data_IF_569960086435
#
_entry.id   IF_569960086435
#
_cell.length_a   1.000
_cell.length_b   1.000
_cell.length_c   1.000
_cell.angle_alpha   90.00
_cell.angle_beta   90.00
_cell.angle_gamma   90.00
#
_symmetry.space_group_name_H-M   'P 1'
#
loop_
_entity.id
_entity.type
_entity.pdbx_description
1 polymer ?
#
# COMPACT_ATOMS: atom_id res chain seq x y z
N UNK A 1 20.80 8.24 -2.19
CA UNK A 1 20.44 8.14 -3.57
C UNK A 1 20.13 7.21 -4.05
N UNK A 2 18.86 6.54 -4.30
CA UNK A 2 18.68 5.22 -4.89
C UNK A 2 19.11 5.69 -6.41
N UNK A 3 19.90 4.06 -6.30
CA UNK A 3 20.60 3.92 -8.11
C UNK A 3 20.11 3.00 -8.92
N UNK A 4 20.22 3.37 -10.05
CA UNK A 4 19.54 1.97 -10.91
C UNK A 4 19.98 0.50 -10.55
N UNK A 5 19.40 -0.40 -10.24
CA UNK A 5 19.75 -1.93 -9.96
C UNK A 5 20.14 -2.39 -11.36
N UNK A 6 20.78 -3.68 -11.09
CA UNK A 6 21.45 -4.72 -12.17
C UNK A 6 20.36 -5.23 -13.13
N UNK A 7 19.44 -5.20 -12.12
CA UNK A 7 17.72 -6.11 -13.06
C UNK A 7 16.61 -5.34 -12.00
N UNK A 8 15.87 -5.80 -12.84
CA UNK A 8 14.34 -5.40 -12.06
C UNK A 8 14.31 -6.33 -10.85
N UNK A 9 13.19 -5.96 -10.06
CA UNK A 9 13.22 -6.12 -8.62
C UNK A 9 12.25 -7.44 -8.92
N UNK A 10 12.45 -8.81 -8.71
CA UNK A 10 11.55 -9.47 -8.83
C UNK A 10 10.17 -9.98 -8.44
N UNK A 11 10.18 -9.13 -7.39
CA UNK A 11 8.70 -9.39 -6.21
C UNK A 11 7.83 -7.67 -6.65
N UNK A 12 8.44 -6.60 -7.05
CA UNK A 12 7.63 -5.40 -7.28
C UNK A 12 7.76 -4.95 -8.88
N UNK A 13 9.00 -5.45 -9.37
CA UNK A 13 9.40 -4.74 -10.73
C UNK A 13 10.11 -3.81 -10.72
N UNK A 14 10.30 -3.26 -9.37
CA UNK A 14 11.11 -1.51 -9.37
C UNK A 14 12.55 -1.98 -9.72
N UNK A 15 13.09 -0.81 -10.03
CA UNK A 15 14.11 -0.43 -11.31
C UNK A 15 15.43 -0.16 -10.47
N UNK A 16 15.03 0.99 -9.16
CA UNK A 16 16.21 1.43 -8.19
C UNK A 16 16.09 0.91 -7.18
N UNK A 17 17.37 1.07 -6.57
CA UNK A 17 17.78 0.80 -5.20
C UNK A 17 18.88 1.24 -4.34
N UNK A 18 18.85 0.62 -3.25
CA UNK A 18 20.04 0.81 -2.48
C UNK A 18 20.83 0.20 -2.27
N UNK A 19 22.41 0.46 -1.87
CA UNK A 19 23.36 -1.20 -2.29
C UNK A 19 24.01 -1.03 -0.45
N UNK A 20 23.21 -1.74 -0.03
CA UNK A 20 23.60 -1.57 1.26
C UNK A 20 24.35 -2.47 1.73
N UNK A 21 25.57 -2.37 3.07
CA UNK A 21 26.28 -3.51 3.46
C UNK A 21 25.38 -4.63 4.40
N UNK A 22 25.83 -5.99 3.88
CA UNK A 22 25.30 -7.00 4.74
C UNK A 22 26.65 -7.76 5.45
N UNK A 23 27.60 -7.27 5.68
CA UNK A 23 28.84 -7.95 6.46
C UNK A 23 29.86 -7.26 5.98
N UNK A 24 31.29 -7.34 6.45
CA UNK A 24 32.52 -7.40 6.07
C UNK A 24 32.81 -7.44 4.75
N UNK A 25 33.52 -6.57 4.23
CA UNK A 25 33.25 -6.44 2.14
C UNK A 25 32.02 -6.99 1.48
N UNK A 26 31.11 -6.69 2.55
CA UNK A 26 29.75 -7.19 1.44
C UNK A 26 28.92 -6.28 1.82
N UNK A 27 28.31 -6.15 0.12
CA UNK A 27 27.02 -5.34 -0.07
C UNK A 27 25.99 -5.66 -0.86
N UNK A 28 24.77 -5.59 -0.69
CA UNK A 28 23.51 -6.44 -1.18
C UNK A 28 22.73 -4.92 -1.84
N UNK A 29 22.43 -5.22 -2.96
CA UNK A 29 21.41 -4.32 -3.21
C UNK A 29 19.79 -4.47 -2.77
N UNK A 30 19.12 -3.32 -2.32
CA UNK A 30 18.09 -3.64 -1.31
C UNK A 30 17.10 -2.52 -2.65
N UNK A 31 16.23 -3.17 -3.02
CA UNK A 31 14.80 -2.32 -3.91
C UNK A 31 14.18 -1.44 -3.06
N UNK A 32 14.42 -0.06 -3.50
CA UNK A 32 13.74 1.20 -2.56
C UNK A 32 12.48 1.11 -2.34
N UNK A 33 11.38 0.34 -3.87
CA UNK A 33 10.37 0.49 -3.74
C UNK A 33 9.73 -0.89 -2.88
N UNK A 34 9.99 -1.89 -2.51
CA UNK A 34 9.66 -2.81 -1.83
C UNK A 34 10.86 -3.64 -0.56
N UNK A 35 11.72 -3.01 -0.60
CA UNK A 35 12.96 -3.44 0.29
C UNK A 35 13.50 -4.91 0.42
N UNK A 36 13.25 -5.58 -1.07
CA UNK A 36 13.73 -6.83 -1.79
C UNK A 36 14.92 -6.90 -1.69
N UNK A 37 16.04 -8.09 -1.39
CA UNK A 37 17.50 -7.83 -1.38
C UNK A 37 17.33 -8.77 -2.80
N UNK A 38 17.97 -7.66 -3.85
CA UNK A 38 18.43 -8.54 -4.87
C UNK A 38 19.20 -9.48 -5.09
N UNK A 39 18.84 -10.70 -5.79
CA UNK A 39 19.60 -11.94 -5.53
C UNK A 39 18.63 -12.94 -4.79
N UNK A 40 18.07 -12.51 -4.01
CA UNK A 40 17.29 -13.62 -2.98
C UNK A 40 15.70 -14.24 -3.95
N UNK A 41 15.94 -15.57 -4.01
CA UNK A 41 14.29 -15.82 -4.84
C UNK A 41 13.52 -16.00 -3.71
N UNK A 42 12.08 -15.36 -4.11
CA UNK A 42 11.18 -15.65 -2.73
C UNK A 42 10.79 -17.16 -2.93
N UNK A 43 10.43 -18.23 -1.89
CA UNK A 43 10.39 -19.42 -2.52
C UNK A 43 9.01 -19.12 -3.25
N UNK A 44 9.18 -20.05 -4.35
CA UNK A 44 8.09 -20.14 -5.61
C UNK A 44 6.85 -20.95 -5.05
N UNK A 45 6.71 -22.16 -3.96
CA UNK A 45 5.72 -22.60 -3.60
C UNK A 45 5.17 -22.06 -2.28
N UNK A 46 5.59 -20.68 -2.11
CA UNK A 46 4.47 -20.10 -1.33
C UNK A 46 3.51 -19.19 -1.59
N UNK A 47 2.37 -19.06 -0.82
CA UNK A 47 1.26 -18.56 -0.96
C UNK A 47 1.68 -17.04 -0.95
N UNK A 48 1.32 -16.00 -2.24
CA UNK A 48 1.36 -14.54 -1.73
C UNK A 48 0.85 -14.24 -1.25
N UNK A 49 1.82 -13.52 -0.28
CA UNK A 49 1.18 -12.68 0.65
C UNK A 49 -0.38 -11.90 0.38
N UNK A 50 -1.37 -11.74 1.57
CA UNK A 50 -2.53 -10.93 1.12
C UNK A 50 -2.33 -9.39 2.33
N UNK A 51 -2.30 -8.90 1.67
CA UNK A 51 -2.10 -7.39 2.46
C UNK A 51 -3.20 -6.83 2.21
N UNK A 52 -3.77 -6.81 3.53
CA UNK A 52 -5.42 -5.86 3.13
C UNK A 52 -5.13 -4.44 3.53
N UNK A 53 -5.95 -4.26 3.42
CA UNK A 53 -6.02 -2.40 2.98
C UNK A 53 -7.29 -1.53 3.00
N UNK A 54 -7.97 -0.40 3.90
CA UNK A 54 -8.69 0.26 3.58
C UNK A 54 -8.28 1.23 2.86
N UNK A 55 -8.94 1.42 1.52
CA UNK A 55 -9.05 2.50 1.02
C UNK A 55 -10.40 3.92 0.79
N UNK A 56 -9.75 4.74 0.31
CA UNK A 56 -10.16 5.96 0.54
C UNK A 56 -10.14 6.50 -1.06
N UNK A 57 -11.58 6.62 -1.98
CA UNK A 57 -11.19 7.16 -3.18
C UNK A 57 -12.24 7.98 -3.62
N UNK A 58 -11.74 8.56 -4.51
CA UNK A 58 -12.36 9.98 -4.54
C UNK A 58 -13.31 9.86 -5.53
N UNK A 59 -14.63 10.53 -5.77
CA UNK A 59 -15.90 10.35 -6.79
C UNK A 59 -16.21 11.81 -6.55
N UNK A 60 -16.16 12.56 -7.62
CA UNK A 60 -16.90 14.30 -7.14
C UNK A 60 -15.95 14.98 -5.88
N UNK A 61 -17.28 14.99 -5.22
CA UNK A 61 -16.92 15.92 -3.69
C UNK A 61 -17.46 14.74 -3.12
N UNK A 62 -17.44 13.36 -3.46
CA UNK A 62 -17.36 12.32 -2.40
C UNK A 62 -16.25 11.74 -2.20
N UNK A 63 -16.10 10.40 -1.26
CA UNK A 63 -15.31 9.66 -0.65
C UNK A 63 -15.72 8.11 -0.25
N UNK A 64 -15.18 7.18 -1.44
CA UNK A 64 -15.56 5.75 -0.72
C UNK A 64 -14.55 5.22 0.17
N UNK A 65 -15.36 4.89 1.37
CA UNK A 65 -14.20 4.14 1.94
C UNK A 65 -14.50 2.44 2.28
N UNK A 66 -13.69 1.88 1.47
CA UNK A 66 -13.85 0.20 1.80
C UNK A 66 -12.45 -0.15 1.82
N UNK A 67 -12.71 -1.59 1.78
CA UNK A 67 -11.45 -2.47 2.00
C UNK A 67 -11.55 -3.59 1.13
N UNK A 68 -10.24 -4.10 1.06
CA UNK A 68 -9.61 -4.93 0.29
C UNK A 68 -8.45 -5.91 0.21
N UNK A 69 -7.95 -6.92 0.08
CA UNK A 69 -6.67 -7.83 0.27
C UNK A 69 -6.08 -8.25 -1.01
N UNK A 70 -7.15 -7.49 -2.55
CA UNK A 70 -6.74 -7.39 -3.30
C UNK A 70 -6.91 -6.04 -4.03
N UNK A 71 -6.15 -5.29 -3.39
CA UNK A 71 -6.75 -3.70 -4.09
C UNK A 71 -6.19 -3.23 -5.29
N UNK A 72 -4.98 -4.08 -6.23
CA UNK A 72 -4.70 -3.63 -7.49
C UNK A 72 -6.69 -3.95 -8.54
N UNK A 73 -6.92 -5.53 -8.13
CA UNK A 73 -7.91 -5.55 -8.78
C UNK A 73 -9.33 -5.11 -8.05
N UNK A 74 -9.15 -4.71 -6.88
CA UNK A 74 -10.71 -4.17 -6.95
C UNK A 74 -10.38 -2.93 -7.15
N UNK A 75 -9.42 -2.10 -7.25
CA UNK A 75 -9.52 -0.43 -7.57
C UNK A 75 -9.72 -0.52 -9.59
N UNK A 76 -9.82 -1.75 -10.16
CA UNK A 76 -9.30 -1.56 -11.57
C UNK A 76 -10.73 -1.63 -12.12
N UNK A 77 -11.74 -2.01 -11.07
CA UNK A 77 -12.94 -2.05 -11.56
C UNK A 77 -14.30 -1.12 -10.69
N UNK A 78 -13.45 -0.10 -10.41
CA UNK A 78 -14.33 1.04 -9.68
C UNK A 78 -13.93 1.57 -9.95
N UNK A 79 -15.05 2.75 -10.65
CA UNK A 79 -14.87 3.70 -11.14
C UNK A 79 -14.42 4.68 -10.07
N UNK A 80 -14.03 5.52 -10.14
CA UNK A 80 -12.74 6.72 -9.53
C UNK A 80 -12.48 7.74 -10.10
N UNK A 81 -12.40 8.87 -9.51
CA UNK A 81 -11.00 9.95 -10.23
C UNK A 81 -9.96 9.81 -9.72
N UNK A 82 -9.73 9.49 -8.46
CA UNK A 82 -8.21 9.95 -7.71
C UNK A 82 -8.51 8.32 -6.74
N UNK A 83 -7.26 8.01 -6.19
CA UNK A 83 -6.88 7.06 -4.82
C UNK A 83 -6.42 8.45 -4.00
N UNK A 84 -7.01 8.54 -2.68
CA UNK A 84 -6.62 9.51 -1.95
C UNK A 84 -6.12 8.98 -0.42
N UNK A 85 -5.72 7.72 -0.50
CA UNK A 85 -5.09 6.88 0.90
C UNK A 85 -5.46 5.79 1.01
N UNK A 86 -3.90 4.83 1.09
CA UNK A 86 -4.48 3.51 1.79
C UNK A 86 -3.86 3.74 3.25
N UNK A 87 -5.07 2.79 4.14
CA UNK A 87 -4.34 2.14 5.47
C UNK A 87 -4.32 1.14 6.09
N UNK A 88 -3.11 0.48 6.67
CA UNK A 88 -3.04 -1.66 6.79
C UNK A 88 -4.42 -1.86 7.86
N UNK A 89 -4.81 -2.76 7.09
CA UNK A 89 -6.63 -2.82 8.11
C UNK A 89 -7.29 -4.09 6.79
N UNK A 90 -8.20 -4.51 7.78
CA UNK A 90 -9.00 -4.82 6.75
C UNK A 90 -10.60 -4.86 7.81
N UNK A 91 -11.86 -5.26 7.10
CA UNK A 91 -13.27 -5.49 7.46
C UNK A 91 -13.71 -4.75 8.76
N UNK A 92 -12.52 -4.83 9.91
CA UNK A 92 -12.78 -4.39 11.37
C UNK A 92 -12.58 -2.56 11.23
N UNK A 93 -11.64 -2.16 10.92
CA UNK A 93 -10.69 -1.37 10.37
C UNK A 93 -11.62 0.43 9.62
N UNK A 94 -12.39 -0.79 8.68
CA UNK A 94 -13.42 -0.44 7.55
C UNK A 94 -14.49 0.04 8.44
N UNK A 95 -15.59 -0.77 9.19
CA UNK A 95 -16.65 -0.32 10.15
C UNK A 95 -15.81 0.43 11.30
N UNK A 96 -14.55 0.65 11.09
CA UNK A 96 -14.24 1.41 13.00
C UNK A 96 -14.79 3.33 11.93
N UNK A 97 -13.87 3.73 10.97
CA UNK A 97 -13.89 4.25 10.06
C UNK A 97 -15.61 4.64 9.46
N UNK A 98 -16.34 3.33 8.89
CA UNK A 98 -17.67 4.14 9.03
C UNK A 98 -18.23 4.65 9.94
N UNK A 99 -18.07 4.13 11.44
CA UNK A 99 -18.42 4.56 12.57
C UNK A 99 -18.02 5.98 13.08
N UNK A 100 -16.59 6.43 12.46
CA UNK A 100 -16.10 7.36 13.13
C UNK A 100 -16.66 8.52 12.14
N UNK A 101 -16.80 8.51 10.94
CA UNK A 101 -17.53 9.23 9.71
C UNK A 101 -18.94 9.10 9.49
N UNK A 102 -19.93 8.60 10.40
CA UNK A 102 -21.29 8.25 10.19
C UNK A 102 -21.77 9.76 10.20
N UNK A 103 -21.60 11.10 10.31
CA UNK A 103 -22.00 11.43 10.03
C UNK A 103 -21.85 12.62 8.59
N UNK A 104 -21.06 12.20 8.17
CA UNK A 104 -20.54 12.89 6.80
C UNK A 104 -21.47 11.34 5.68
N UNK A 105 -22.15 10.35 6.29
CA UNK A 105 -21.97 9.42 5.26
C UNK A 105 -23.24 9.99 4.42
N UNK A 106 -23.38 9.49 3.03
CA UNK A 106 -24.55 9.63 2.31
C UNK A 106 -25.39 8.30 1.83
N UNK A 107 -25.00 7.05 1.76
CA UNK A 107 -25.51 6.13 1.68
C UNK A 107 -24.58 4.66 1.41
N UNK A 108 -24.83 3.68 1.94
CA UNK A 108 -23.50 2.57 1.23
C UNK A 108 -22.04 2.91 1.76
N UNK A 109 -21.22 2.94 1.10
CA UNK A 109 -19.59 3.26 1.34
C UNK A 109 -19.26 4.70 1.04
N UNK A 110 -20.13 5.78 0.74
CA UNK A 110 -19.84 6.66 0.45
C UNK A 110 -20.31 7.74 1.31
N UNK A 111 -19.49 9.25 1.29
CA UNK A 111 -18.74 9.83 2.48
C UNK A 111 -18.75 11.05 1.97
N UNK A 112 -19.38 12.16 2.12
CA UNK A 112 -19.35 13.47 1.66
C UNK A 112 -17.78 14.17 1.94
N UNK A 113 -16.67 14.72 1.03
CA UNK A 113 -15.80 14.86 1.42
C UNK A 113 -15.51 16.16 2.28
N UNK A 114 -15.48 15.90 3.43
CA UNK A 114 -15.59 17.84 3.78
C UNK A 114 -14.38 17.23 5.38
N UNK A 115 -13.93 18.78 6.33
CA UNK A 115 -14.00 18.10 7.49
C UNK A 115 -15.14 17.84 8.24
N UNK A 116 -14.36 16.59 9.05
CA UNK A 116 -13.07 16.37 9.23
C UNK A 116 -12.38 14.82 8.58
N UNK A 117 -13.22 14.71 7.83
CA UNK A 117 -12.94 13.33 6.72
C UNK A 117 -11.41 13.97 5.95
N UNK A 118 -11.14 14.86 5.19
CA UNK A 118 -10.18 15.28 4.58
C UNK A 118 -8.86 15.53 5.28
N UNK A 119 -8.91 16.05 6.58
CA UNK A 119 -7.86 16.08 7.23
C UNK A 119 -7.68 14.72 7.92
N UNK A 120 -8.55 14.23 8.22
CA UNK A 120 -7.62 12.45 8.28
C UNK A 120 -6.86 11.64 7.16
N UNK A 121 -7.63 12.02 6.05
CA UNK A 121 -7.16 11.25 4.88
C UNK A 121 -5.50 12.08 4.42
N UNK A 122 -5.36 13.40 5.07
CA UNK A 122 -4.26 14.28 4.83
C UNK A 122 -3.60 13.40 5.99
N UNK A 123 -3.63 13.68 6.79
CA UNK A 123 -2.73 12.58 8.30
C UNK A 123 -2.16 10.95 7.92
N UNK A 124 -3.05 10.68 6.98
CA UNK A 124 -2.67 8.82 6.77
C UNK A 124 -1.38 9.06 5.50
N UNK A 125 -1.76 10.22 4.68
CA UNK A 125 -1.05 10.75 3.63
C UNK A 125 0.26 10.97 4.00
N UNK A 126 0.40 12.00 4.84
CA UNK A 126 1.85 12.21 5.60
C UNK A 126 2.50 11.41 6.17
N UNK A 127 1.85 10.14 7.20
CA UNK A 127 2.20 8.76 7.55
C UNK A 127 2.98 7.83 6.79
N UNK A 128 2.07 7.48 5.86
CA UNK A 128 2.18 6.88 4.75
C UNK A 128 2.85 6.84 3.61
N UNK A 129 2.53 8.12 3.32
CA UNK A 129 3.27 8.32 1.78
C UNK A 129 2.33 8.02 0.89
N UNK A 130 2.22 8.10 -0.42
CA UNK A 130 1.65 7.73 -2.04
C UNK A 130 1.13 6.34 -1.63
N UNK A 131 0.32 5.76 -2.00
CA UNK A 131 -0.63 4.80 -1.33
C UNK A 131 -0.28 3.41 -1.78
N UNK A 132 0.33 3.19 -3.49
CA UNK A 132 0.47 2.13 -3.92
C UNK A 132 2.20 1.94 -3.53
N UNK A 133 3.28 3.19 -3.51
CA UNK A 133 4.71 3.16 -3.00
C UNK A 133 4.69 2.49 -1.62
N UNK A 134 4.03 2.77 -0.35
CA UNK A 134 3.10 2.33 0.67
C UNK A 134 2.79 0.74 0.85
N UNK A 135 1.81 0.64 -0.34
CA UNK A 135 1.35 -0.76 -0.88
C UNK A 135 2.65 -2.02 -0.91
N UNK A 136 3.14 -1.35 -1.61
CA UNK A 136 4.56 -2.35 -2.24
C UNK A 136 5.84 -2.28 -1.31
N UNK A 137 5.27 -2.00 0.07
CA UNK A 137 6.64 -1.66 1.00
C UNK A 137 6.05 -3.14 1.89
N UNK A 138 4.72 -2.83 1.99
CA UNK A 138 3.49 -3.59 3.33
C UNK A 138 3.93 -4.73 2.53
N UNK A 139 3.41 -5.39 1.46
CA UNK A 139 3.86 -6.39 0.77
C UNK A 139 5.10 -7.04 0.46
N UNK A 140 6.30 -6.10 0.36
CA UNK A 140 7.36 -6.96 0.59
C UNK A 140 8.28 -7.41 1.84
N UNK A 141 7.34 -6.36 2.74
CA UNK A 141 7.94 -6.88 4.00
C UNK A 141 7.03 -7.83 4.78
N UNK A 142 5.65 -8.75 4.49
CA UNK A 142 5.12 -9.44 4.08
C UNK A 142 5.94 -10.66 3.29
N UNK A 143 6.04 -10.60 2.42
CA UNK A 143 6.92 -11.67 1.58
C UNK A 143 8.08 -11.99 2.38
N UNK A 144 9.09 -11.00 2.78
CA UNK A 144 9.97 -11.46 3.33
C UNK A 144 9.27 -12.57 4.33
N UNK A 145 8.76 -11.82 5.47
CA UNK A 145 8.20 -12.41 6.43
C UNK A 145 7.82 -14.16 6.11
N UNK A 146 7.32 -14.49 5.21
CA UNK A 146 6.97 -15.71 4.93
C UNK A 146 8.33 -16.60 4.03
N UNK A 147 9.07 -15.97 3.75
CA UNK A 147 10.21 -16.70 3.35
C UNK A 147 11.23 -16.94 4.15
N UNK A 148 11.02 -16.23 5.41
CA UNK A 148 11.96 -16.92 6.30
C UNK A 148 11.90 -18.11 7.33
#
# INVERSE_FOLDING_TARGET
MPETMPSPCRVCGGELGERLRTGIGCSAWHCDRCGWRLGDAPDGDLPRPRVAVVYYLRYADRVKIGTSASPQQRLSVIRHDELLAFEPGGRALEQQRHREFAALREGGEWFTLVDPLTTHIAAIRAERGEPWAAYDRWYGDALRAVSS
#
